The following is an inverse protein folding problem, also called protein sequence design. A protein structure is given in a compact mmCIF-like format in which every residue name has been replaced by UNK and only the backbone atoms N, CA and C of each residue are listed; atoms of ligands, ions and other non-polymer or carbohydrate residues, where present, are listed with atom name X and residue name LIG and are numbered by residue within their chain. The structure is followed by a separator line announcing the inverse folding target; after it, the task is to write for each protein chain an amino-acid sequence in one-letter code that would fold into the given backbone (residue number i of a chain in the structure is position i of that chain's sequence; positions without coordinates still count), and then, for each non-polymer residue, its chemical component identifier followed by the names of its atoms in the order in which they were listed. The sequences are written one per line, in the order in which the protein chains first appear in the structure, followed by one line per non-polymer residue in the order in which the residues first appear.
data_IF_904435167508
#
_entry.id   IF_904435167508
#
_cell.length_a   1.000
_cell.length_b   1.000
_cell.length_c   1.000
_cell.angle_alpha   90.00
_cell.angle_beta   90.00
_cell.angle_gamma   90.00
#
_symmetry.space_group_name_H-M   'P 1'
#
loop_
_entity.id
_entity.type
_entity.pdbx_description
1 polymer ?
#
# COMPACT_ATOMS: atom_id res chain seq x y z
N UNK A 1 -6.18 6.82 5.94
CA UNK A 1 -5.97 5.79 4.82
C UNK A 1 -5.95 7.16 3.61
N UNK A 2 -4.80 7.05 2.97
CA UNK A 2 -4.84 7.37 1.90
C UNK A 2 -4.64 6.79 0.48
N UNK A 3 -5.12 6.82 -0.63
CA UNK A 3 -5.48 5.85 -1.58
C UNK A 3 -4.46 6.41 -2.71
N UNK A 4 -3.93 5.43 -3.49
CA UNK A 4 -3.65 6.34 -4.74
C UNK A 4 -3.68 4.78 -6.13
N UNK A 5 -3.84 5.54 -7.38
CA UNK A 5 -4.03 4.53 -8.37
C UNK A 5 -2.49 4.76 -8.84
N UNK A 6 -2.03 3.43 -9.27
CA UNK A 6 -1.34 3.01 -9.77
C UNK A 6 -1.11 1.98 -10.98
N UNK A 7 -1.60 2.38 -11.63
CA UNK A 7 -1.25 1.77 -13.61
C UNK A 7 -2.86 1.10 -13.49
N UNK A 8 -3.57 1.96 -12.82
CA UNK A 8 -5.47 1.41 -13.01
C UNK A 8 -5.88 0.63 -12.01
N UNK A 9 -4.45 0.38 -10.37
CA UNK A 9 -5.18 -0.44 -9.68
C UNK A 9 -4.96 0.71 -8.42
N UNK A 10 -6.39 0.27 -7.62
CA UNK A 10 -6.67 1.59 -6.13
C UNK A 10 -5.48 0.75 -5.37
N UNK A 11 -4.43 1.08 -4.52
CA UNK A 11 -3.68 0.82 -3.82
C UNK A 11 -4.25 2.10 -2.23
N UNK A 12 -4.44 1.02 -1.11
CA UNK A 12 -4.64 1.33 0.01
C UNK A 12 -3.30 1.68 1.13
N UNK A 13 -2.90 3.01 1.08
CA UNK A 13 -1.86 3.36 1.90
C UNK A 13 -1.80 3.66 3.01
N UNK A 14 -1.08 2.88 4.35
CA UNK A 14 -0.81 3.54 5.55
C UNK A 14 0.73 3.68 6.08
N UNK A 15 0.54 4.62 6.37
CA UNK A 15 2.02 5.35 7.47
C UNK A 15 1.74 4.80 8.53
N UNK A 16 2.88 3.97 9.13
CA UNK A 16 3.37 3.60 10.07
C UNK A 16 4.57 3.06 10.82
N UNK A 17 4.58 3.30 11.92
CA UNK A 17 6.31 3.03 12.14
C UNK A 17 6.69 1.74 12.57
N UNK A 18 7.16 1.27 11.22
CA UNK A 18 7.82 0.38 10.24
C UNK A 18 9.20 0.23 9.81
N UNK A 19 10.04 -0.37 9.61
CA UNK A 19 11.43 -0.17 9.30
C UNK A 19 11.15 -0.34 7.75
N UNK A 20 10.36 -1.66 7.33
CA UNK A 20 10.22 -1.65 5.97
C UNK A 20 8.79 -1.93 5.55
N UNK A 21 9.23 -1.62 4.20
CA UNK A 21 7.68 -1.47 3.02
C UNK A 21 6.95 -2.80 3.31
N UNK A 22 5.93 -2.71 3.18
CA UNK A 22 5.18 -4.08 3.54
C UNK A 22 3.82 -4.02 2.38
N UNK A 23 3.88 -4.73 1.23
CA UNK A 23 3.03 -4.83 0.04
C UNK A 23 1.92 -6.37 0.35
N UNK A 24 0.87 -6.12 0.31
CA UNK A 24 0.04 -7.11 0.23
C UNK A 24 -0.75 -7.27 -1.23
N UNK A 25 -1.12 -8.19 -1.83
CA UNK A 25 -2.15 -8.41 -3.48
C UNK A 25 -3.16 -9.22 -2.74
N UNK A 26 -4.05 -8.76 -2.71
CA UNK A 26 -5.43 -9.49 -2.67
C UNK A 26 -5.90 -9.63 -4.37
N UNK A 27 -5.70 -11.33 -4.69
CA UNK A 27 -6.42 -11.71 -5.72
C UNK A 27 -8.13 -11.88 -5.55
N UNK A 28 -8.89 -12.15 -6.93
CA UNK A 28 -8.38 -11.57 -8.05
C UNK A 28 -7.97 -10.32 -8.87
N UNK A 29 -8.90 -9.02 -8.19
CA UNK A 29 -8.88 -8.07 -8.38
C UNK A 29 -8.04 -7.24 -8.45
N UNK A 30 -6.71 -7.57 -7.69
CA UNK A 30 -5.58 -6.65 -7.75
C UNK A 30 -5.81 -5.14 -6.60
N UNK A 31 -6.58 -5.68 -5.48
CA UNK A 31 -6.62 -4.67 -4.34
C UNK A 31 -5.50 -5.08 -3.54
N UNK A 32 -5.02 -3.77 -3.80
CA UNK A 32 -3.40 -3.73 -2.82
C UNK A 32 -3.55 -3.15 -1.75
N UNK A 33 -2.85 -3.27 -0.86
CA UNK A 33 -2.38 -2.15 0.69
C UNK A 33 -0.87 -2.47 0.41
N UNK A 34 -0.53 -1.56 0.74
CA UNK A 34 1.15 -0.82 1.38
C UNK A 34 1.04 -0.50 2.59
N UNK A 35 2.05 -1.51 3.38
CA UNK A 35 1.95 -0.46 4.80
C UNK A 35 3.63 0.10 4.11
N UNK A 36 3.92 1.65 4.63
CA UNK A 36 4.73 2.51 4.36
C UNK A 36 5.09 2.89 5.31
N UNK A 37 6.51 3.44 5.62
CA UNK A 37 7.48 3.71 7.09
C UNK A 37 6.79 5.55 7.00
N UNK A 38 7.05 6.05 8.15
CA UNK A 38 7.10 7.31 8.29
C UNK A 38 7.87 8.05 7.59
N UNK A 39 9.16 7.67 7.72
CA UNK A 39 10.52 8.31 7.10
C UNK A 39 11.05 7.58 6.28
N UNK A 40 12.17 8.02 5.34
CA UNK A 40 12.85 7.19 4.47
C UNK A 40 14.24 7.64 4.47
#
# INVERSE_FOLDING_TARGET
MHQINVNGFEVEVVRKDIKHLHLAVYPPHGRIRVAAPLRL
#
